data_IF_299607117303
#
_entry.id   IF_299607117303
#
_cell.length_a   1.000
_cell.length_b   1.000
_cell.length_c   1.000
_cell.angle_alpha   90.00
_cell.angle_beta   90.00
_cell.angle_gamma   90.00
#
_symmetry.space_group_name_H-M   'P 1'
#
loop_
_entity.id
_entity.type
_entity.pdbx_description
1 polymer ?
#
# COMPACT_ATOMS: atom_id res chain seq x y z
N UNK A 1 15.15 -46.50 -9.51
CA UNK A 1 14.83 -45.41 -10.35
C UNK A 1 14.51 -43.91 -9.74
N UNK A 2 14.87 -43.49 -8.97
CA UNK A 2 14.24 -42.27 -8.76
C UNK A 2 14.61 -41.29 -9.76
N UNK A 3 13.07 -40.71 -10.10
CA UNK A 3 12.50 -40.01 -10.97
C UNK A 3 13.01 -38.60 -10.26
N UNK A 4 13.85 -37.92 -11.30
CA UNK A 4 14.05 -36.44 -11.05
C UNK A 4 13.37 -35.99 -11.45
N UNK A 5 12.00 -35.23 -10.51
CA UNK A 5 11.19 -33.71 -11.21
C UNK A 5 12.29 -32.93 -12.28
N UNK A 6 11.39 -32.73 -12.88
CA UNK A 6 12.26 -31.38 -13.93
C UNK A 6 12.47 -29.72 -13.54
N UNK A 7 13.29 -29.26 -12.91
CA UNK A 7 13.72 -28.10 -12.91
C UNK A 7 12.56 -26.68 -12.55
N UNK A 8 11.62 -26.73 -11.75
CA UNK A 8 11.11 -25.55 -11.34
C UNK A 8 11.41 -24.29 -12.71
N UNK A 9 10.56 -23.98 -13.76
CA UNK A 9 11.15 -22.93 -14.14
C UNK A 9 10.34 -21.33 -13.45
N UNK A 10 11.78 -20.66 -13.27
CA UNK A 10 11.37 -19.82 -12.15
C UNK A 10 11.38 -18.12 -13.03
N UNK A 11 11.72 -18.28 -14.18
CA UNK A 11 11.58 -16.91 -15.27
C UNK A 11 10.25 -16.21 -15.41
N UNK A 12 9.86 -15.83 -14.33
CA UNK A 12 9.05 -14.64 -14.44
C UNK A 12 8.86 -13.01 -14.61
N UNK A 13 8.49 -12.42 -15.68
CA UNK A 13 8.53 -11.04 -15.31
C UNK A 13 7.01 -10.96 -14.61
N UNK A 14 8.04 -9.68 -13.65
CA UNK A 14 6.56 -8.90 -12.85
C UNK A 14 6.79 -8.02 -12.36
N UNK A 15 6.01 -7.68 -12.29
CA UNK A 15 5.80 -6.06 -11.39
C UNK A 15 5.25 -5.28 -10.62
N UNK A 16 5.39 -4.48 -9.32
CA UNK A 16 4.45 -4.41 -8.46
C UNK A 16 3.34 -3.02 -8.42
N UNK A 17 2.20 -3.50 -7.70
CA UNK A 17 1.10 -2.31 -8.11
C UNK A 17 1.22 -2.04 -6.89
N UNK A 18 1.71 -0.46 -6.80
CA UNK A 18 1.21 0.20 -5.36
C UNK A 18 -0.33 1.01 -5.32
N UNK A 19 -1.29 0.49 -4.21
CA UNK A 19 -2.69 1.37 -4.59
C UNK A 19 -3.08 1.80 -3.37
N UNK A 20 -3.56 3.07 -2.88
CA UNK A 20 -4.97 3.54 -2.15
C UNK A 20 -5.85 3.69 -2.49
N UNK A 21 -6.67 3.44 -1.65
CA UNK A 21 -8.48 3.78 -1.76
C UNK A 21 -9.19 4.22 -0.93
N UNK A 22 -9.67 5.42 -0.92
CA UNK A 22 -10.77 6.07 -0.61
C UNK A 22 -12.57 5.37 -0.66
N UNK A 23 -12.95 4.68 -0.13
CA UNK A 23 -14.19 3.55 -0.50
C UNK A 23 -14.92 4.45 -0.13
N UNK A 24 -15.31 6.03 0.88
CA UNK A 24 -16.40 6.67 0.81
C UNK A 24 -16.55 7.38 -0.54
N UNK A 25 -15.48 7.79 -1.01
CA UNK A 25 -15.47 8.75 -2.34
C UNK A 25 -15.34 7.77 -3.68
N UNK A 26 -15.29 6.75 -3.57
CA UNK A 26 -15.07 6.10 -4.89
C UNK A 26 -13.56 6.40 -5.31
N UNK A 27 -12.22 7.20 -4.84
CA UNK A 27 -11.47 7.59 -5.29
C UNK A 27 -10.25 6.53 -4.79
N UNK A 28 -9.01 6.42 -6.08
CA UNK A 28 -8.07 5.85 -6.05
C UNK A 28 -6.32 6.35 -6.50
N UNK A 29 -5.55 6.39 -5.54
CA UNK A 29 -4.53 6.59 -6.36
C UNK A 29 -3.70 5.31 -6.69
N UNK A 30 -2.18 5.35 -7.18
CA UNK A 30 -1.63 3.93 -7.43
C UNK A 30 -0.40 4.25 -8.44
N UNK A 31 0.54 3.51 -8.33
CA UNK A 31 1.62 3.20 -9.25
C UNK A 31 2.03 1.60 -9.56
N UNK A 32 2.52 1.42 -10.60
CA UNK A 32 3.04 0.67 -11.13
C UNK A 32 4.17 0.31 -11.52
N UNK A 33 5.22 -0.21 -10.72
CA UNK A 33 6.54 0.13 -10.27
C UNK A 33 7.55 -0.87 -10.49
N UNK A 34 8.35 -1.27 -11.18
CA UNK A 34 10.04 -2.19 -11.05
C UNK A 34 10.13 -3.02 -9.43
N UNK A 35 9.68 -2.67 -9.02
CA UNK A 35 10.51 -2.29 -7.09
C UNK A 35 9.64 -2.35 -6.02
N UNK A 36 9.67 -3.15 -5.16
CA UNK A 36 8.91 -3.37 -3.70
C UNK A 36 9.71 -3.09 -2.95
N UNK A 37 9.86 -1.60 -2.56
CA UNK A 37 11.24 -0.94 -1.31
C UNK A 37 10.47 0.08 -0.98
N UNK A 38 11.36 0.61 0.25
CA UNK A 38 10.81 1.88 0.69
C UNK A 38 11.30 3.18 0.03
N UNK A 39 11.58 3.26 -1.51
CA UNK A 39 11.61 4.55 -2.16
C UNK A 39 10.39 4.47 -3.08
N UNK A 40 9.76 2.99 -3.48
CA UNK A 40 8.89 3.07 -3.92
C UNK A 40 7.54 3.04 -3.78
N UNK A 41 7.71 3.35 -1.88
CA UNK A 41 6.62 3.25 -1.03
C UNK A 41 6.56 4.91 -0.81
N UNK A 42 7.37 5.62 -0.94
CA UNK A 42 7.75 6.99 -1.05
C UNK A 42 7.25 7.81 -2.09
N UNK A 43 6.93 7.24 -3.12
CA UNK A 43 6.68 7.53 -4.32
C UNK A 43 5.12 7.60 -4.28
N UNK A 44 4.79 6.31 -3.84
CA UNK A 44 3.28 6.21 -3.83
C UNK A 44 2.15 6.93 -3.10
N UNK A 45 3.70 7.31 -1.60
CA UNK A 45 2.90 7.94 -0.73
C UNK A 45 2.69 10.02 -1.59
N UNK A 46 3.93 9.75 -2.09
CA UNK A 46 4.08 11.21 -3.05
C UNK A 46 2.54 11.63 -4.15
N UNK A 47 1.81 10.34 -4.78
CA UNK A 47 1.04 9.70 -5.38
C UNK A 47 -0.07 10.17 -4.66
N UNK A 48 -0.35 9.80 -3.59
CA UNK A 48 -1.24 9.60 -2.69
C UNK A 48 -1.83 11.17 -2.27
N UNK A 49 -0.74 11.63 -1.40
CA UNK A 49 -0.39 13.08 -1.28
C UNK A 49 -0.75 14.21 -2.35
N UNK A 50 -1.15 14.29 -3.59
CA UNK A 50 -1.47 14.70 -4.64
C UNK A 50 -3.13 14.71 -5.17
N UNK A 51 -3.26 13.11 -4.49
CA UNK A 51 -4.62 12.77 -4.62
C UNK A 51 -5.78 13.34 -3.44
N UNK A 52 -4.85 13.69 -2.19
CA UNK A 52 -5.66 14.58 -1.11
C UNK A 52 -6.40 15.96 -1.50
N UNK A 53 -7.48 15.93 -1.25
CA UNK A 53 -8.25 17.30 -1.97
C UNK A 53 -7.86 18.35 -0.80
N UNK A 54 -7.51 19.78 -1.28
CA UNK A 54 -7.49 20.81 -0.82
C UNK A 54 -7.68 21.25 0.27
N UNK A 55 -7.40 21.04 1.10
CA UNK A 55 -7.66 21.21 3.04
C UNK A 55 -7.94 19.68 3.60
N UNK A 56 -8.43 19.19 3.36
CA UNK A 56 -8.31 17.83 2.98
C UNK A 56 -6.67 16.86 4.44
N UNK A 57 -6.99 16.23 5.16
CA UNK A 57 -5.74 14.85 5.50
C UNK A 57 -6.21 13.56 5.20
N UNK A 58 -5.28 12.62 4.68
CA UNK A 58 -5.58 11.22 4.63
C UNK A 58 -4.76 10.53 5.83
N UNK A 59 -5.63 9.60 6.05
CA UNK A 59 -5.27 8.79 6.73
C UNK A 59 -5.20 6.95 6.41
N UNK A 60 -4.21 6.39 6.16
CA UNK A 60 -3.84 5.69 5.58
C UNK A 60 -3.62 4.08 6.62
N UNK A 61 -4.32 3.21 6.32
CA UNK A 61 -4.18 2.04 6.75
C UNK A 61 -3.22 1.15 6.45
N UNK A 62 -2.01 1.22 6.33
CA UNK A 62 -0.82 -0.25 6.10
C UNK A 62 -0.75 -1.14 6.94
N UNK A 63 -0.11 -2.01 6.47
CA UNK A 63 0.32 -3.48 6.94
C UNK A 63 1.57 -3.11 7.27
N UNK A 64 2.12 -4.15 8.44
CA UNK A 64 3.39 -3.48 8.78
C UNK A 64 4.49 -4.40 7.78
N UNK A 65 4.92 -4.53 6.70
CA UNK A 65 5.90 -4.69 6.04
C UNK A 65 6.91 -4.06 6.38
N UNK A 66 8.31 -4.26 6.17
CA UNK A 66 9.58 -3.16 6.96
C UNK A 66 9.55 -2.18 6.56
N UNK A 67 8.85 -2.26 4.97
CA UNK A 67 9.55 -0.76 4.20
C UNK A 67 8.09 0.20 4.37
N UNK A 68 7.21 -0.52 4.62
CA UNK A 68 6.42 0.69 5.72
C UNK A 68 6.32 1.38 7.17
N UNK A 69 7.17 0.70 7.82
CA UNK A 69 7.73 1.21 9.10
C UNK A 69 9.08 1.68 9.07
N UNK A 70 9.83 1.75 7.66
CA UNK A 70 11.95 2.27 7.40
C UNK A 70 11.25 3.65 8.30
N UNK A 71 12.63 3.80 8.99
CA UNK A 71 13.15 5.39 9.16
C UNK A 71 13.49 6.49 8.18
N UNK A 72 13.52 5.69 6.89
CA UNK A 72 13.89 6.29 5.97
C UNK A 72 12.37 6.52 4.60
N UNK A 73 11.53 6.16 5.47
CA UNK A 73 10.16 6.50 4.86
C UNK A 73 9.73 8.19 4.66
N UNK A 74 9.58 8.80 3.95
CA UNK A 74 9.48 9.89 4.12
C UNK A 74 8.09 10.10 3.35
N UNK A 75 7.01 10.55 4.71
CA UNK A 75 5.79 10.87 4.79
C UNK A 75 5.14 12.28 4.64
N UNK A 76 4.36 12.64 3.07
CA UNK A 76 3.74 13.95 3.28
C UNK A 76 2.97 14.33 4.83
N UNK A 77 3.11 15.63 4.88
CA UNK A 77 2.76 16.88 6.10
C UNK A 77 0.80 16.23 6.20
N UNK A 78 -0.23 15.86 5.24
CA UNK A 78 -1.15 15.84 4.79
C UNK A 78 -1.26 14.42 4.93
N UNK A 79 -0.72 13.53 5.38
CA UNK A 79 -0.83 11.99 5.57
C UNK A 79 -0.03 11.63 6.95
N UNK A 80 -1.01 10.19 7.74
CA UNK A 80 -1.11 9.93 8.82
C UNK A 80 -1.26 8.07 8.12
N UNK A 81 -0.29 7.43 8.59
CA UNK A 81 0.42 6.13 8.86
C UNK A 81 -0.77 5.94 9.65
N UNK A 82 -1.57 4.79 9.74
CA UNK A 82 -1.97 4.24 10.33
C UNK A 82 -1.42 2.85 10.55
N UNK A 83 -0.47 2.19 11.31
CA UNK A 83 -0.36 0.79 11.23
C UNK A 83 -1.23 0.08 11.64
N UNK A 84 -1.32 -0.78 10.75
CA UNK A 84 -2.55 -2.03 11.45
C UNK A 84 -1.47 -2.82 12.14
N UNK A 85 -2.10 -3.04 13.89
CA UNK A 85 -1.85 -3.93 14.72
C UNK A 85 -2.12 -5.19 14.79
N UNK A 86 -2.34 -6.10 13.27
CA UNK A 86 -2.61 -7.02 14.04
C UNK A 86 -2.14 -7.84 12.47
N UNK A 87 -0.78 -8.87 12.80
CA UNK A 87 -0.61 -9.87 11.93
C UNK A 87 -1.56 -11.10 11.29
N UNK A 88 -3.12 -10.89 11.29
CA UNK A 88 -3.84 -11.47 11.09
C UNK A 88 -5.00 -10.62 10.82
N UNK A 89 -5.01 -9.59 10.41
CA UNK A 89 -6.33 -9.03 9.96
C UNK A 89 -7.28 -9.87 8.32
N UNK A 90 -8.17 -10.54 8.59
CA UNK A 90 -8.83 -11.31 7.52
C UNK A 90 -9.27 -10.34 6.48
N UNK A 91 -9.16 -10.78 5.38
CA UNK A 91 -9.27 -9.83 4.14
C UNK A 91 -10.56 -8.78 4.46
N UNK A 92 -10.42 -7.67 4.08
CA UNK A 92 -11.35 -6.30 4.26
C UNK A 92 -12.54 -6.57 3.52
N UNK A 93 -13.31 -7.12 4.45
CA UNK A 93 -14.55 -7.21 3.22
C UNK A 93 -15.47 -6.30 3.39
N UNK A 94 -16.25 -5.93 2.22
CA UNK A 94 -17.05 -4.14 1.63
C UNK A 94 -17.58 -4.71 2.54
N UNK A 95 -17.78 -3.66 3.43
CA UNK A 95 -19.06 -3.03 4.44
C UNK A 95 -18.94 -2.56 6.05
N UNK A 96 -17.51 -3.21 6.50
CA UNK A 96 -16.84 -3.16 7.74
C UNK A 96 -16.34 -1.05 7.94
N UNK A 97 -16.87 -0.48 8.60
CA UNK A 97 -16.26 0.86 8.26
C UNK A 97 -14.95 1.11 9.59
N UNK A 98 -14.20 0.97 9.54
CA UNK A 98 -13.27 1.24 9.94
C UNK A 98 -11.96 1.50 8.97
N UNK A 99 -11.97 3.36 8.70
CA UNK A 99 -11.38 4.24 8.77
C UNK A 99 -10.87 4.19 7.10
N UNK A 100 -11.38 4.98 6.02
CA UNK A 100 -11.91 6.22 5.75
C UNK A 100 -10.61 7.38 5.69
N UNK A 101 -10.33 7.98 4.59
CA UNK A 101 -9.78 9.45 4.34
C UNK A 101 -11.19 10.13 4.82
N UNK A 102 -10.87 10.74 5.83
CA UNK A 102 -11.57 11.73 6.33
C UNK A 102 -11.23 13.31 6.09
N UNK A 103 -11.83 13.10 4.62
CA UNK A 103 -11.67 14.48 4.51
C UNK A 103 -12.67 15.69 5.27
N UNK A 104 -12.57 16.61 5.57
CA UNK A 104 -13.02 17.76 6.30
C UNK A 104 -12.74 18.86 5.92
#
# INVERSE_FOLDING_TARGET
MIGRSAPKDQRTKSVYLFGAICPALGKGAGLVLPLCNTAAMVLHLEEVSRAVAPGAHAVLLVDQAGWHLSAELTVPDNITLLAALAAKMPRVEPGRKHLAVHAR
#
